data_IF_084496848873
#
_entry.id   IF_084496848873
#
_cell.length_a   1.000
_cell.length_b   1.000
_cell.length_c   1.000
_cell.angle_alpha   90.00
_cell.angle_beta   90.00
_cell.angle_gamma   90.00
#
_symmetry.space_group_name_H-M   'P 1'
#
loop_
_entity.id
_entity.type
_entity.pdbx_description
1 polymer ?
#
# COMPACT_ATOMS: atom_id res chain seq x y z
N UNK A 1 -12.51 16.91 -59.89
CA UNK A 1 -12.06 17.57 -60.81
C UNK A 1 -10.55 18.41 -61.03
N UNK A 2 -9.66 18.29 -60.83
CA UNK A 2 -9.07 17.22 -61.58
C UNK A 2 -7.98 16.73 -61.00
N UNK A 3 -7.38 15.36 -60.73
CA UNK A 3 -6.39 14.63 -61.30
C UNK A 3 -4.85 15.02 -61.39
N UNK A 4 -3.90 14.10 -60.94
CA UNK A 4 -3.50 13.16 -60.22
C UNK A 4 -1.91 12.55 -60.48
N UNK A 5 -1.30 11.89 -60.09
CA UNK A 5 -0.08 10.66 -60.20
C UNK A 5 1.15 10.83 -59.59
N UNK A 6 1.77 10.23 -59.13
CA UNK A 6 3.57 9.98 -58.67
C UNK A 6 3.84 10.29 -57.76
N UNK A 7 4.90 9.45 -57.00
CA UNK A 7 5.83 8.35 -57.25
C UNK A 7 6.42 8.00 -56.20
N UNK A 8 6.17 6.40 -55.78
CA UNK A 8 6.91 6.10 -54.95
C UNK A 8 8.20 5.33 -55.41
N UNK A 9 9.62 5.21 -55.11
CA UNK A 9 10.52 3.84 -55.46
C UNK A 9 10.66 2.81 -54.34
N UNK A 10 10.82 1.57 -54.32
CA UNK A 10 11.26 0.37 -53.97
C UNK A 10 13.14 0.37 -53.31
N UNK A 11 12.93 -0.30 -52.25
CA UNK A 11 14.30 -1.49 -51.93
C UNK A 11 15.82 -1.48 -52.73
N UNK A 12 16.69 -1.45 -52.10
CA UNK A 12 18.03 -2.20 -52.84
C UNK A 12 18.36 -2.67 -51.39
N UNK A 13 18.88 -3.92 -51.49
CA UNK A 13 19.61 -4.98 -50.63
C UNK A 13 20.36 -6.08 -52.30
N UNK A 14 21.25 -7.20 -51.73
CA UNK A 14 21.46 -7.40 -49.89
C UNK A 14 23.50 -6.81 -50.16
N UNK A 15 23.97 -7.52 -49.05
CA UNK A 15 25.38 -8.15 -49.07
C UNK A 15 25.29 -9.37 -47.79
N UNK A 16 25.75 -10.27 -48.19
CA UNK A 16 26.26 -10.57 -46.79
C UNK A 16 27.63 -12.11 -47.56
N UNK A 17 29.11 -12.01 -46.77
CA UNK A 17 30.03 -12.99 -46.71
C UNK A 17 29.66 -13.86 -45.98
N UNK A 18 29.82 -15.40 -45.40
CA UNK A 18 30.62 -16.33 -44.62
C UNK A 18 31.44 -16.89 -44.29
N UNK A 19 32.42 -17.34 -43.20
CA UNK A 19 33.66 -17.79 -43.15
C UNK A 19 33.76 -17.78 -41.26
N UNK A 20 33.54 -18.82 -40.53
CA UNK A 20 34.12 -19.70 -40.00
C UNK A 20 35.94 -18.87 -39.18
N UNK A 21 36.33 -19.05 -37.86
CA UNK A 21 36.77 -20.22 -37.72
C UNK A 21 37.16 -20.25 -36.21
N UNK A 22 37.21 -21.05 -35.64
CA UNK A 22 37.55 -21.50 -34.49
C UNK A 22 38.93 -21.95 -34.03
N UNK A 23 39.82 -21.52 -32.99
CA UNK A 23 40.17 -22.49 -31.76
C UNK A 23 39.93 -22.52 -30.58
N UNK A 24 40.02 -23.77 -29.94
CA UNK A 24 40.69 -24.15 -28.66
C UNK A 24 41.36 -23.34 -27.91
N UNK A 25 41.85 -23.28 -27.06
CA UNK A 25 42.51 -22.63 -25.96
C UNK A 25 42.38 -23.08 -24.47
N UNK A 26 42.84 -24.09 -23.92
CA UNK A 26 42.72 -24.69 -22.55
C UNK A 26 43.99 -24.09 -21.76
N UNK A 27 43.57 -23.58 -20.68
CA UNK A 27 44.84 -23.11 -19.68
C UNK A 27 44.11 -23.24 -18.15
N UNK A 28 44.77 -24.10 -17.31
CA UNK A 28 44.52 -24.59 -15.78
C UNK A 28 45.32 -24.02 -14.61
N UNK A 29 45.07 -24.33 -13.88
CA UNK A 29 46.32 -24.55 -12.50
C UNK A 29 46.02 -22.91 -12.01
N UNK A 30 46.45 -22.23 -11.16
CA UNK A 30 46.25 -23.39 -9.48
C UNK A 30 46.34 -23.26 -8.28
N UNK A 31 46.20 -24.17 -7.32
CA UNK A 31 45.71 -23.74 -5.41
C UNK A 31 47.53 -23.54 -5.68
N UNK A 32 47.37 -22.61 -4.34
CA UNK A 32 48.48 -22.61 -3.46
C UNK A 32 48.19 -23.26 -1.87
N UNK A 33 49.49 -24.37 -2.06
CA UNK A 33 49.29 -25.48 -1.04
C UNK A 33 49.64 -25.10 0.64
N UNK A 34 49.34 -25.97 1.69
CA UNK A 34 49.45 -25.25 3.33
C UNK A 34 51.09 -26.05 3.37
N UNK A 35 51.66 -25.54 4.20
CA UNK A 35 52.55 -26.31 5.15
C UNK A 35 51.79 -26.37 6.51
N UNK A 36 51.82 -27.21 7.70
CA UNK A 36 53.60 -28.09 7.66
C UNK A 36 53.50 -28.15 8.94
N UNK A 37 53.44 -28.84 9.71
CA UNK A 37 53.06 -28.56 11.43
C UNK A 37 54.60 -28.81 12.24
N UNK A 38 53.96 -28.84 13.85
CA UNK A 38 54.87 -29.12 14.38
C UNK A 38 54.05 -29.67 15.85
N UNK A 39 55.00 -30.67 16.29
CA UNK A 39 55.28 -31.40 17.34
C UNK A 39 54.64 -30.69 18.99
N UNK A 40 54.13 -31.81 20.08
CA UNK A 40 53.82 -31.20 21.23
C UNK A 40 54.62 -32.02 22.37
N UNK A 41 55.10 -31.49 23.40
CA UNK A 41 55.76 -31.92 24.63
C UNK A 41 54.95 -33.02 25.55
N UNK A 42 55.05 -33.49 26.25
CA UNK A 42 54.65 -34.38 27.65
C UNK A 42 55.42 -34.21 28.39
N UNK A 43 54.51 -33.35 29.51
CA UNK A 43 55.30 -33.49 30.62
C UNK A 43 54.24 -33.65 32.11
N UNK A 44 53.97 -34.58 32.72
CA UNK A 44 53.75 -34.67 34.14
C UNK A 44 52.84 -34.32 35.30
N UNK A 45 51.83 -34.30 35.89
CA UNK A 45 51.31 -35.10 36.95
C UNK A 45 51.03 -34.12 37.72
N UNK A 46 49.87 -34.03 38.25
CA UNK A 46 49.32 -33.78 39.62
C UNK A 46 47.55 -33.89 40.00
N UNK A 47 47.13 -34.33 40.98
CA UNK A 47 46.31 -35.34 41.34
C UNK A 47 44.48 -34.13 41.01
N UNK A 48 43.81 -35.26 40.72
CA UNK A 48 42.36 -34.73 40.63
C UNK A 48 41.60 -34.11 41.75
N UNK A 49 40.76 -32.87 41.74
CA UNK A 49 39.70 -32.23 42.52
C UNK A 49 38.74 -32.13 41.46
N UNK A 50 37.54 -32.87 42.56
CA UNK A 50 36.35 -32.99 41.85
C UNK A 50 36.08 -31.78 41.41
N UNK A 51 36.21 -30.91 40.41
CA UNK A 51 35.19 -29.59 39.82
C UNK A 51 34.29 -30.00 39.44
N UNK A 52 32.88 -29.78 39.81
CA UNK A 52 31.75 -30.15 39.05
C UNK A 52 31.81 -28.91 38.04
N UNK A 53 31.63 -29.66 36.50
CA UNK A 53 31.92 -28.95 35.34
C UNK A 53 30.46 -28.19 35.59
N UNK A 54 30.45 -27.06 34.92
CA UNK A 54 29.09 -26.12 34.96
C UNK A 54 28.34 -26.76 33.62
N UNK A 55 27.21 -27.05 33.77
CA UNK A 55 26.23 -27.86 32.80
C UNK A 55 25.97 -27.16 32.07
N UNK A 56 25.38 -27.65 30.55
CA UNK A 56 26.36 -27.09 29.03
C UNK A 56 24.73 -25.95 29.52
N UNK A 57 24.81 -24.41 29.58
CA UNK A 57 24.07 -23.54 29.08
C UNK A 57 22.86 -23.76 27.98
N UNK A 58 21.95 -23.30 28.48
CA UNK A 58 20.72 -23.57 27.61
C UNK A 58 21.02 -23.13 26.06
N UNK A 59 21.35 -23.55 25.23
CA UNK A 59 21.74 -23.22 23.65
C UNK A 59 20.82 -21.90 23.39
N UNK A 60 21.13 -20.76 23.73
CA UNK A 60 20.25 -19.05 22.95
C UNK A 60 20.09 -20.20 21.88
N UNK A 61 18.30 -19.74 21.35
CA UNK A 61 17.27 -20.00 20.39
C UNK A 61 18.74 -19.41 19.04
N UNK A 62 19.08 -20.41 18.27
CA UNK A 62 20.23 -20.07 17.17
C UNK A 62 19.39 -19.69 16.13
N UNK A 63 19.60 -18.18 15.78
CA UNK A 63 19.08 -17.55 14.57
C UNK A 63 19.53 -18.49 13.36
N UNK A 64 18.26 -18.79 12.70
CA UNK A 64 18.81 -20.18 11.57
C UNK A 64 19.59 -19.48 10.46
N UNK A 65 20.61 -20.28 10.53
CA UNK A 65 21.66 -20.30 9.59
C UNK A 65 21.13 -20.06 7.99
N UNK A 66 21.44 -19.19 6.94
CA UNK A 66 21.16 -19.10 5.38
C UNK A 66 19.78 -18.23 4.84
N UNK A 67 19.43 -17.07 5.89
CA UNK A 67 19.26 -15.77 5.02
C UNK A 67 20.27 -14.92 4.86
N UNK A 68 20.84 -15.46 3.89
CA UNK A 68 21.84 -14.89 2.82
C UNK A 68 20.94 -13.64 2.49
N UNK A 69 21.30 -12.44 3.02
CA UNK A 69 21.26 -11.01 2.40
C UNK A 69 21.41 -10.91 0.69
N UNK A 70 21.07 -11.82 -0.29
CA UNK A 70 21.12 -11.48 -1.61
C UNK A 70 20.51 -10.54 -2.21
N UNK A 71 20.42 -10.10 -3.24
CA UNK A 71 20.16 -8.91 -4.24
C UNK A 71 18.85 -8.84 -4.09
N UNK A 72 18.06 -9.42 -3.37
CA UNK A 72 16.58 -9.61 -3.28
C UNK A 72 16.60 -8.58 -2.33
N UNK A 73 17.47 -7.91 -1.08
CA UNK A 73 17.24 -6.93 -0.64
C UNK A 73 16.96 -5.27 -0.82
N UNK A 74 17.00 -5.29 -2.72
CA UNK A 74 17.09 -3.43 -3.20
C UNK A 74 16.13 -4.26 -4.22
N UNK A 75 15.39 -5.30 -4.36
CA UNK A 75 14.21 -5.24 -5.43
C UNK A 75 12.90 -4.22 -5.21
N UNK A 76 12.59 -4.04 -4.33
CA UNK A 76 11.83 -2.85 -4.71
C UNK A 76 12.14 -1.73 -4.97
N UNK A 77 13.92 -0.88 -4.52
CA UNK A 77 14.55 -0.33 -5.01
C UNK A 77 14.86 -0.06 -6.65
N UNK A 78 15.21 -1.36 -6.83
CA UNK A 78 15.36 -1.94 -8.39
C UNK A 78 13.95 -1.40 -9.20
N UNK A 79 12.83 -1.88 -8.76
CA UNK A 79 11.70 -1.60 -9.55
C UNK A 79 11.43 0.01 -9.31
N UNK A 80 11.72 0.85 -8.51
CA UNK A 80 10.96 2.03 -8.33
C UNK A 80 12.07 2.90 -9.46
N UNK A 81 13.76 2.79 -9.44
CA UNK A 81 14.73 3.11 -10.48
C UNK A 81 14.01 2.63 -11.80
N UNK A 82 14.04 1.26 -11.93
CA UNK A 82 13.33 0.77 -13.37
C UNK A 82 12.13 1.82 -13.95
N UNK A 83 11.43 1.71 -13.19
CA UNK A 83 10.13 2.68 -13.20
C UNK A 83 10.03 3.90 -13.41
N UNK A 84 11.15 4.99 -12.73
CA UNK A 84 11.30 6.22 -13.10
C UNK A 84 12.21 6.51 -14.12
N UNK A 85 13.28 5.24 -14.18
CA UNK A 85 13.60 5.44 -15.66
C UNK A 85 12.55 5.48 -17.19
N UNK A 86 11.83 4.28 -17.17
CA UNK A 86 10.32 4.24 -17.84
C UNK A 86 9.97 5.63 -18.03
N UNK A 87 9.44 5.77 -16.89
CA UNK A 87 8.91 7.55 -16.79
C UNK A 87 9.46 8.79 -17.31
N UNK A 88 10.75 8.60 -16.74
CA UNK A 88 11.54 9.56 -17.70
C UNK A 88 11.76 9.73 -19.48
N UNK A 89 11.78 8.46 -19.44
CA UNK A 89 12.02 8.08 -21.00
C UNK A 89 10.88 8.44 -21.79
N UNK A 90 9.44 7.86 -21.35
CA UNK A 90 8.43 8.11 -21.77
C UNK A 90 8.04 9.86 -21.94
N UNK A 91 8.50 10.63 -20.66
CA UNK A 91 8.42 11.64 -20.57
C UNK A 91 9.17 12.96 -21.96
N UNK A 92 10.45 12.08 -22.06
CA UNK A 92 11.14 13.33 -22.90
C UNK A 92 10.90 12.39 -24.32
N UNK A 93 10.40 11.36 -24.54
CA UNK A 93 10.08 11.22 -26.17
C UNK A 93 8.75 12.19 -26.07
N UNK A 94 7.85 12.05 -25.34
CA UNK A 94 6.47 12.87 -25.29
C UNK A 94 6.77 14.22 -25.24
N UNK A 95 8.16 14.72 -24.82
CA UNK A 95 7.97 16.07 -25.23
C UNK A 95 9.07 16.67 -25.90
N UNK A 96 9.79 15.75 -26.68
CA UNK A 96 11.21 15.71 -28.21
C UNK A 96 10.19 15.84 -29.39
N UNK A 97 9.23 15.10 -29.59
CA UNK A 97 8.42 14.71 -30.34
C UNK A 97 6.63 14.68 -30.69
N UNK A 98 6.65 15.35 -29.86
CA UNK A 98 5.24 15.89 -29.41
C UNK A 98 3.94 14.48 -30.05
N UNK A 99 4.56 13.34 -29.62
CA UNK A 99 3.87 11.95 -30.01
C UNK A 99 2.63 12.44 -28.89
N UNK A 100 1.50 12.35 -29.01
CA UNK A 100 0.12 12.68 -28.03
C UNK A 100 0.07 11.32 -27.48
N UNK A 101 0.15 9.96 -28.05
CA UNK A 101 0.01 8.58 -28.30
C UNK A 101 1.35 8.15 -26.91
N UNK A 102 1.86 8.59 -26.55
CA UNK A 102 2.86 8.51 -25.33
C UNK A 102 2.22 8.94 -24.10
N UNK A 103 1.55 10.23 -23.66
CA UNK A 103 1.10 11.05 -22.64
C UNK A 103 0.05 10.02 -21.71
N UNK A 104 -0.52 9.14 -22.38
CA UNK A 104 -1.26 8.25 -20.93
C UNK A 104 0.27 7.59 -20.80
N UNK A 105 0.86 7.31 -21.58
CA UNK A 105 1.56 6.46 -20.63
C UNK A 105 2.83 6.98 -19.86
N UNK A 106 2.88 8.40 -19.90
CA UNK A 106 3.70 9.19 -18.87
C UNK A 106 2.74 9.46 -17.71
N UNK A 107 1.41 9.58 -17.57
CA UNK A 107 0.24 9.70 -16.71
C UNK A 107 0.27 8.35 -15.94
N UNK A 108 -0.30 7.18 -16.59
CA UNK A 108 -0.01 5.76 -16.11
C UNK A 108 1.51 5.68 -15.23
N UNK A 109 2.42 5.95 -15.49
CA UNK A 109 3.74 5.85 -14.80
C UNK A 109 3.84 6.55 -14.15
N UNK A 110 3.35 7.85 -13.82
CA UNK A 110 4.15 8.98 -12.62
C UNK A 110 2.85 8.59 -11.82
N UNK A 111 1.43 8.25 -11.99
CA UNK A 111 0.69 7.95 -11.12
C UNK A 111 0.85 6.68 -9.87
N UNK A 112 1.11 5.65 -11.17
CA UNK A 112 1.73 4.22 -10.48
C UNK A 112 2.91 3.50 -9.85
N UNK A 113 4.10 3.96 -10.19
CA UNK A 113 5.23 3.83 -9.87
C UNK A 113 5.61 3.32 -8.63
N UNK A 114 5.52 4.94 -7.96
CA UNK A 114 5.70 5.07 -6.52
C UNK A 114 5.05 4.52 -5.50
N UNK A 115 3.19 4.33 -5.64
CA UNK A 115 2.42 3.51 -4.94
C UNK A 115 3.05 1.56 -4.73
N UNK A 116 2.69 1.31 -6.01
CA UNK A 116 3.56 -0.29 -6.62
C UNK A 116 5.33 -0.61 -5.96
N UNK A 117 5.84 0.42 -6.08
CA UNK A 117 6.83 0.15 -4.87
C UNK A 117 6.79 0.41 -3.62
N UNK A 118 5.73 0.96 -3.13
CA UNK A 118 5.77 0.66 -1.87
C UNK A 118 4.97 -0.53 -1.67
N UNK A 119 4.24 -1.20 -2.01
CA UNK A 119 3.37 -2.59 -1.87
C UNK A 119 4.15 -3.65 -2.01
N UNK A 120 5.60 -3.08 -3.21
CA UNK A 120 6.38 -4.28 -3.24
C UNK A 120 7.54 -4.28 -1.97
N UNK A 121 7.90 -2.75 -1.32
CA UNK A 121 8.61 -2.60 -0.13
C UNK A 121 8.14 -3.61 0.99
N UNK A 122 6.83 -3.21 1.49
CA UNK A 122 5.77 -3.76 2.32
C UNK A 122 6.38 -5.17 2.44
N UNK A 123 6.08 -6.25 0.78
CA UNK A 123 5.85 -7.29 1.12
C UNK A 123 7.06 -8.16 1.40
N UNK A 124 8.33 -7.11 0.73
CA UNK A 124 9.87 -7.89 0.88
C UNK A 124 10.13 -7.35 2.38
N UNK A 125 10.24 -6.37 2.59
CA UNK A 125 10.71 -6.21 4.12
C UNK A 125 9.84 -5.91 5.46
N UNK A 126 8.97 -6.05 5.16
CA UNK A 126 7.90 -6.21 6.65
C UNK A 126 6.29 -7.17 6.59
N UNK A 127 6.47 -8.36 6.03
CA UNK A 127 5.91 -9.42 5.63
C UNK A 127 4.76 -9.22 7.04
N UNK A 128 3.62 -9.50 6.95
CA UNK A 128 2.51 -9.39 7.97
C UNK A 128 1.38 -10.48 7.47
N UNK A 129 1.39 -11.29 8.77
CA UNK A 129 0.51 -12.54 8.78
C UNK A 129 -0.88 -12.34 8.34
N UNK A 130 -1.40 -13.12 7.33
CA UNK A 130 -2.22 -12.89 6.65
C UNK A 130 -2.46 -11.71 5.76
N UNK A 131 -0.97 -11.25 4.98
CA UNK A 131 -1.26 -9.92 4.09
C UNK A 131 -0.53 -10.41 2.82
N UNK A 132 -0.84 -11.46 2.23
CA UNK A 132 -0.24 -12.15 0.65
C UNK A 132 -0.52 -11.12 -0.18
N UNK A 133 0.20 -10.97 -1.00
CA UNK A 133 0.33 -10.84 -2.09
C UNK A 133 -0.43 -10.34 -3.12
N UNK A 134 -1.45 -11.48 -2.98
CA UNK A 134 -2.59 -11.65 -3.52
C UNK A 134 -3.66 -10.29 -3.28
N UNK A 135 -3.80 -10.80 -1.73
CA UNK A 135 -4.40 -9.81 -1.15
C UNK A 135 -3.89 -8.02 -1.24
N UNK A 136 -2.78 -8.05 -1.34
CA UNK A 136 -2.44 -6.37 -1.54
C UNK A 136 -2.71 -5.93 -2.61
N UNK A 137 -2.30 -6.76 -4.03
CA UNK A 137 -3.02 -6.65 -5.15
C UNK A 137 -4.22 -6.38 -5.79
N UNK A 138 -4.93 -7.31 -5.17
CA UNK A 138 -6.94 -7.20 -4.92
C UNK A 138 -7.00 -5.22 -4.31
N UNK A 139 -6.58 -5.49 -3.18
CA UNK A 139 -6.50 -4.34 -1.85
C UNK A 139 -6.41 -3.17 -3.42
N UNK A 140 -5.45 -2.89 -3.86
CA UNK A 140 -4.52 -2.29 -4.66
C UNK A 140 -6.33 -1.55 -6.05
N UNK A 141 -6.34 -2.47 -6.64
CA UNK A 141 -6.46 -2.90 -7.91
C UNK A 141 -8.74 -1.98 -7.41
N UNK A 142 -9.22 -3.27 -6.85
CA UNK A 142 -10.60 -2.73 -6.01
C UNK A 142 -10.65 -1.50 -5.76
N UNK A 143 -9.47 -0.27 -4.66
CA UNK A 143 -9.95 0.74 -4.55
C UNK A 143 -9.37 1.64 -5.56
N UNK A 144 -8.43 0.97 -6.30
CA UNK A 144 -8.71 2.38 -7.39
C UNK A 144 -9.89 2.30 -8.31
N UNK A 145 -10.15 1.34 -8.65
CA UNK A 145 -11.64 1.53 -9.54
C UNK A 145 -12.56 2.09 -8.27
N UNK A 146 -12.70 1.61 -7.46
CA UNK A 146 -13.60 2.32 -6.77
C UNK A 146 -13.48 3.51 -6.06
N UNK A 147 -12.71 3.81 -6.42
CA UNK A 147 -12.27 5.69 -6.66
C UNK A 147 -12.74 6.62 -7.80
N UNK A 148 -12.17 5.91 -8.41
CA UNK A 148 -12.34 6.89 -9.75
C UNK A 148 -14.09 7.29 -9.54
N UNK A 149 -14.98 5.64 -9.34
CA UNK A 149 -16.23 5.43 -9.69
C UNK A 149 -16.79 6.70 -8.52
N UNK A 150 -16.24 6.64 -7.44
CA UNK A 150 -16.89 6.92 -6.13
C UNK A 150 -16.65 9.10 -6.41
N UNK A 151 -15.12 9.67 -7.14
CA UNK A 151 -14.95 10.73 -7.10
C UNK A 151 -16.15 11.28 -8.48
N UNK A 152 -16.13 10.22 -9.50
CA UNK A 152 -17.52 10.71 -10.58
C UNK A 152 -18.68 11.02 -10.19
N UNK A 153 -19.62 10.10 -9.32
CA UNK A 153 -20.12 10.44 -8.46
C UNK A 153 -20.38 11.55 -7.42
N UNK A 154 -19.57 11.78 -6.66
CA UNK A 154 -19.12 12.71 -5.88
C UNK A 154 -19.53 14.03 -6.77
N UNK A 155 -18.02 14.17 -7.71
CA UNK A 155 -18.40 15.25 -8.22
C UNK A 155 -19.65 16.20 -8.73
N UNK A 156 -20.37 14.81 -9.26
CA UNK A 156 -22.31 14.98 -9.76
C UNK A 156 -22.73 16.02 -8.61
N UNK A 157 -22.48 15.83 -7.44
CA UNK A 157 -23.02 15.87 -6.38
C UNK A 157 -22.55 17.54 -5.99
N UNK A 158 -21.53 17.27 -5.21
CA UNK A 158 -20.05 18.42 -5.58
C UNK A 158 -19.40 19.37 -6.09
N UNK A 159 -20.51 20.33 -6.99
CA UNK A 159 -20.33 20.61 -7.90
C UNK A 159 -19.65 22.01 -7.73
N UNK A 160 -19.99 22.73 -6.45
CA UNK A 160 -19.51 24.04 -6.08
C UNK A 160 -18.04 23.51 -5.25
N UNK A 161 -16.87 24.82 -5.60
CA UNK A 161 -15.52 24.57 -5.00
C UNK A 161 -15.73 25.37 -3.55
N UNK A 162 -16.49 25.47 -2.87
CA UNK A 162 -17.17 25.73 -1.27
C UNK A 162 -16.59 24.60 -0.57
N UNK A 163 -16.42 25.18 0.71
CA UNK A 163 -16.45 24.76 2.05
C UNK A 163 -17.01 23.11 2.46
N UNK A 164 -17.94 23.11 1.80
CA UNK A 164 -18.95 21.88 1.75
C UNK A 164 -18.66 21.22 0.62
N UNK A 165 -18.45 21.60 -0.34
CA UNK A 165 -17.80 20.37 -1.17
C UNK A 165 -17.06 19.89 -1.19
N UNK A 166 -15.56 20.53 -0.73
CA UNK A 166 -14.48 19.81 -0.50
C UNK A 166 -14.94 18.72 1.00
N UNK A 167 -15.15 19.14 1.75
CA UNK A 167 -15.61 18.36 3.06
C UNK A 167 -16.53 16.80 2.55
N UNK A 168 -17.34 17.32 1.78
CA UNK A 168 -18.49 16.56 1.93
C UNK A 168 -17.66 14.80 0.32
N UNK A 169 -17.03 15.67 -0.57
CA UNK A 169 -15.86 14.86 -1.15
C UNK A 169 -14.72 13.90 -0.35
N UNK A 170 -14.09 14.37 0.33
CA UNK A 170 -12.99 14.14 0.96
C UNK A 170 -13.53 12.61 2.26
N UNK A 171 -14.63 13.37 2.33
CA UNK A 171 -15.44 12.41 3.67
C UNK A 171 -15.94 11.04 2.80
N UNK A 172 -16.60 11.48 1.83
CA UNK A 172 -17.10 10.09 0.83
C UNK A 172 -16.15 9.74 0.74
N UNK A 173 -14.88 9.51 -0.05
CA UNK A 173 -13.54 8.85 -0.34
C UNK A 173 -13.45 8.12 0.76
N UNK A 174 -13.09 8.83 2.24
CA UNK A 174 -12.62 8.04 3.01
C UNK A 174 -13.73 7.17 3.68
N UNK A 175 -15.19 7.55 3.27
CA UNK A 175 -15.60 6.56 3.85
C UNK A 175 -15.82 5.22 2.82
N UNK A 176 -15.39 5.51 1.21
CA UNK A 176 -15.49 4.56 0.47
C UNK A 176 -14.01 3.66 0.99
N UNK A 177 -13.26 3.98 1.08
CA UNK A 177 -11.34 3.83 1.55
C UNK A 177 -11.93 2.60 2.60
N UNK A 178 -12.75 3.05 3.75
CA UNK A 178 -13.02 2.21 4.96
C UNK A 178 -13.67 0.95 4.62
N UNK A 179 -14.50 1.36 3.54
CA UNK A 179 -15.49 0.10 2.82
C UNK A 179 -14.75 -0.82 2.27
N UNK A 180 -14.04 -0.94 1.54
CA UNK A 180 -12.65 -1.54 0.89
C UNK A 180 -11.54 -1.87 1.94
N UNK A 181 -11.33 -1.51 2.66
CA UNK A 181 -10.66 -1.97 3.84
C UNK A 181 -11.47 -2.93 5.07
N UNK A 182 -12.65 -2.67 5.07
CA UNK A 182 -13.63 -3.12 5.63
C UNK A 182 -14.42 -4.93 4.90
N UNK A 183 -14.29 -4.38 3.51
CA UNK A 183 -14.60 -5.57 2.77
C UNK A 183 -13.51 -6.69 2.79
N UNK A 184 -12.12 -6.60 2.39
CA UNK A 184 -11.17 -7.07 2.65
C UNK A 184 -10.89 -7.65 3.87
N UNK A 185 -10.82 -7.05 4.89
CA UNK A 185 -10.40 -7.56 6.12
C UNK A 185 -11.37 -8.46 6.53
N UNK A 186 -12.71 -9.24 6.01
CA UNK A 186 -13.29 -10.38 6.46
C UNK A 186 -12.39 -11.58 6.32
N UNK A 187 -11.51 -11.61 4.94
CA UNK A 187 -10.78 -12.79 4.63
C UNK A 187 -9.11 -12.88 5.92
N UNK A 188 -9.03 -11.84 6.28
CA UNK A 188 -7.63 -11.97 7.24
C UNK A 188 -7.91 -12.67 8.88
N UNK A 189 -7.38 -13.17 8.70
CA UNK A 189 -7.14 -14.56 10.33
C UNK A 189 -7.47 -13.68 11.52
N UNK A 190 -6.18 -12.60 11.47
CA UNK A 190 -6.32 -12.02 12.28
C UNK A 190 -6.21 -10.18 12.32
N UNK A 191 -6.87 -9.21 12.73
CA UNK A 191 -6.63 -7.85 12.79
C UNK A 191 -5.84 -7.17 13.79
N UNK A 192 -4.57 -6.69 13.70
CA UNK A 192 -3.63 -5.79 14.47
C UNK A 192 -3.62 -4.35 13.63
N UNK A 193 -3.18 -3.47 14.52
CA UNK A 193 -2.64 -2.10 14.39
C UNK A 193 -1.91 -2.39 13.35
N UNK A 194 -0.92 -3.18 12.90
CA UNK A 194 -0.13 -3.20 11.80
C UNK A 194 -0.35 -3.59 10.54
N UNK A 195 -1.68 -4.71 10.79
CA UNK A 195 -1.99 -5.42 9.58
C UNK A 195 -3.19 -4.16 9.09
N UNK A 196 -3.65 -3.31 9.44
CA UNK A 196 -4.64 -2.05 9.57
C UNK A 196 -4.03 -1.22 8.91
N UNK A 197 -2.30 -0.90 9.32
CA UNK A 197 -1.63 0.09 8.89
C UNK A 197 -1.26 0.04 7.47
N UNK A 198 -0.82 -1.07 7.38
CA UNK A 198 -0.45 -1.80 5.92
C UNK A 198 -1.64 -2.02 5.04
N UNK A 199 -2.59 -2.27 5.07
CA UNK A 199 -3.96 -2.89 4.40
C UNK A 199 -4.58 -1.53 3.59
N UNK A 200 -4.03 -0.61 5.09
CA UNK A 200 -4.91 0.88 4.53
C UNK A 200 -4.28 1.85 3.71
N UNK A 201 -2.75 1.99 4.07
CA UNK A 201 -1.61 2.25 3.17
C UNK A 201 -1.77 1.82 1.26
N UNK A 202 -2.69 0.60 1.64
CA UNK A 202 -2.73 0.21 0.11
C UNK A 202 -3.53 0.20 -0.53
N UNK A 203 -4.44 0.62 0.12
CA UNK A 203 -6.29 1.30 -0.19
C UNK A 203 -5.62 2.59 -0.70
N UNK A 204 -5.30 3.17 0.10
CA UNK A 204 -5.16 4.54 0.29
C UNK A 204 -4.08 4.95 -1.46
N UNK A 205 -3.27 4.07 -1.05
CA UNK A 205 -2.07 4.29 -2.20
C UNK A 205 -2.72 3.42 -3.68
N UNK A 206 -3.55 2.66 -3.90
CA UNK A 206 -4.34 2.56 -5.05
C UNK A 206 -5.61 3.58 -5.51
N UNK A 207 -6.28 3.96 -4.54
CA UNK A 207 -7.04 5.06 -4.87
C UNK A 207 -6.18 6.24 -5.62
N UNK A 208 -5.34 6.88 -4.77
CA UNK A 208 -4.78 8.51 -4.90
C UNK A 208 -3.85 8.25 -6.07
N UNK A 209 -3.50 6.84 -6.71
CA UNK A 209 -2.65 6.34 -8.34
C UNK A 209 -4.12 6.46 -9.10
N UNK A 210 -5.04 5.87 -8.95
CA UNK A 210 -5.97 6.37 -9.61
C UNK A 210 -6.64 7.85 -9.97
N UNK A 211 -7.14 8.45 -8.86
CA UNK A 211 -7.77 9.65 -8.33
C UNK A 211 -6.72 10.84 -9.32
N UNK A 212 -4.88 10.43 -9.58
CA UNK A 212 -4.16 11.29 -10.19
C UNK A 212 -4.25 10.75 -11.41
N UNK A 213 -4.29 9.77 -11.80
CA UNK A 213 -4.27 9.22 -13.14
C UNK A 213 -5.40 9.88 -13.86
N UNK A 214 -6.54 9.70 -13.31
CA UNK A 214 -7.99 10.56 -13.76
C UNK A 214 -7.75 12.10 -13.51
N UNK A 215 -6.86 12.89 -12.88
CA UNK A 215 -6.43 14.19 -13.14
C UNK A 215 -5.54 14.28 -14.08
N UNK A 216 -4.34 13.75 -14.25
CA UNK A 216 -3.59 13.61 -15.24
C UNK A 216 -4.28 13.50 -16.44
N UNK A 217 -5.21 12.42 -17.23
CA UNK A 217 -6.29 12.39 -18.06
C UNK A 217 -6.73 13.78 -18.32
N UNK A 218 -7.66 14.05 -17.32
CA UNK A 218 -8.18 15.38 -17.67
C UNK A 218 -7.65 16.33 -17.96
N UNK A 219 -6.35 16.44 -17.75
CA UNK A 219 -5.46 17.57 -18.18
C UNK A 219 -4.91 17.69 -19.78
N UNK A 220 -5.08 16.39 -20.01
CA UNK A 220 -5.01 15.94 -21.69
C UNK A 220 -6.13 16.66 -22.46
N UNK A 221 -7.23 16.18 -21.85
CA UNK A 221 -8.74 17.16 -22.39
C UNK A 221 -9.25 18.46 -22.21
N UNK A 222 -8.43 18.95 -21.77
CA UNK A 222 -8.72 20.61 -20.99
C UNK A 222 -8.38 21.75 -23.08
N UNK A 223 -9.95 22.26 -22.62
CA UNK A 223 -10.49 23.17 -23.55
C UNK A 223 -9.58 24.14 -24.54
N UNK A 224 -8.20 24.33 -23.65
CA UNK A 224 -7.38 24.67 -24.22
C UNK A 224 -6.14 24.46 -25.31
N UNK A 225 -6.31 22.54 -25.38
CA UNK A 225 -5.81 22.30 -25.95
C UNK A 225 -4.56 21.13 -25.26
N UNK A 226 -3.72 20.46 -25.86
CA UNK A 226 -2.87 19.41 -25.46
C UNK A 226 -1.94 20.31 -24.89
N UNK A 227 -1.87 20.73 -23.91
CA UNK A 227 -0.78 21.24 -23.02
C UNK A 227 0.28 19.91 -22.22
N UNK A 228 1.24 19.65 -22.88
CA UNK A 228 2.22 18.84 -21.98
C UNK A 228 2.67 18.99 -20.88
N UNK A 229 2.95 20.43 -20.99
CA UNK A 229 3.73 21.28 -19.74
C UNK A 229 2.80 21.37 -19.04
N UNK A 230 1.31 21.19 -18.55
CA UNK A 230 0.57 21.42 -17.74
C UNK A 230 0.52 19.70 -17.41
N UNK A 231 0.40 18.86 -18.39
CA UNK A 231 0.31 17.44 -17.50
C UNK A 231 1.77 17.33 -17.11
N UNK A 232 2.94 17.55 -17.05
CA UNK A 232 3.94 17.48 -16.58
C UNK A 232 3.88 18.66 -14.79
N UNK A 233 3.62 19.67 -15.09
CA UNK A 233 3.60 20.15 -13.90
C UNK A 233 2.55 19.52 -13.01
N UNK A 234 1.37 19.05 -13.90
CA UNK A 234 -0.08 18.49 -12.44
C UNK A 234 1.09 17.22 -12.23
N UNK A 235 1.45 16.39 -13.12
CA UNK A 235 2.31 14.81 -12.66
C UNK A 235 3.48 15.16 -11.29
N UNK A 236 4.00 16.21 -11.58
CA UNK A 236 5.59 16.55 -10.81
C UNK A 236 4.74 16.79 -9.53
N UNK A 237 3.75 17.41 -9.90
CA UNK A 237 2.97 18.38 -8.04
C UNK A 237 2.10 17.26 -7.60
N UNK A 238 1.16 16.36 -7.84
CA UNK A 238 0.72 15.41 -7.32
C UNK A 238 0.93 14.13 -7.58
N UNK A 239 1.73 13.71 -8.87
CA UNK A 239 1.88 12.22 -8.44
C UNK A 239 2.81 11.80 -7.50
N UNK A 240 3.70 12.00 -6.73
CA UNK A 240 4.37 11.75 -5.53
C UNK A 240 4.06 11.89 -4.39
N UNK A 241 2.88 13.37 -4.23
CA UNK A 241 2.85 13.69 -2.85
C UNK A 241 1.63 13.34 -3.14
N UNK A 242 0.31 13.09 -3.58
CA UNK A 242 -1.10 13.07 -3.59
C UNK A 242 -0.95 11.61 -2.91
N UNK A 243 -0.84 10.50 -3.80
CA UNK A 243 -1.21 9.28 -3.35
C UNK A 243 -0.25 8.75 -2.18
N UNK A 244 0.87 9.31 -1.74
CA UNK A 244 1.21 9.34 -0.38
C UNK A 244 1.02 9.68 0.52
N UNK A 245 0.06 10.71 0.57
CA UNK A 245 -1.45 11.45 1.42
C UNK A 245 -2.20 10.73 1.59
N UNK A 246 -2.62 9.92 0.69
CA UNK A 246 -4.31 9.08 0.59
C UNK A 246 -3.51 7.99 0.88
N UNK A 247 -2.88 7.55 0.73
CA UNK A 247 -2.10 6.56 2.04
C UNK A 247 -1.88 6.24 3.11
N UNK A 248 -1.40 7.16 3.72
CA UNK A 248 -1.18 7.58 4.82
C UNK A 248 -2.11 8.16 6.16
N UNK A 249 -3.45 8.97 4.95
CA UNK A 249 -4.82 8.70 6.14
C UNK A 249 -5.38 7.44 6.37
N UNK A 250 -5.64 7.19 4.73
CA UNK A 250 -6.32 5.60 4.95
C UNK A 250 -5.74 4.57 5.36
N UNK A 251 -4.16 4.65 5.82
CA UNK A 251 -2.94 3.97 6.85
C UNK A 251 -3.48 3.90 8.21
N UNK A 252 -3.81 5.30 8.89
CA UNK A 252 -4.37 5.90 10.18
C UNK A 252 -5.72 5.35 10.32
N UNK A 253 -6.76 5.66 9.51
CA UNK A 253 -7.71 4.93 9.63
C UNK A 253 -8.25 3.56 9.42
N UNK A 254 -7.23 2.31 8.21
CA UNK A 254 -7.43 0.92 8.59
C UNK A 254 -6.49 0.52 9.61
N UNK A 255 -5.69 1.39 10.51
CA UNK A 255 -4.80 1.38 11.26
C UNK A 255 -5.81 1.41 12.61
N UNK A 256 -6.23 2.52 12.98
CA UNK A 256 -7.60 2.44 14.36
C UNK A 256 -8.56 1.80 14.10
N UNK A 257 -9.13 1.40 12.78
CA UNK A 257 -10.30 0.17 12.92
C UNK A 257 -9.79 -1.45 13.55
N UNK A 258 -8.56 -1.39 12.95
CA UNK A 258 -8.15 -2.81 13.03
C UNK A 258 -7.54 -2.77 14.93
N UNK A 259 -7.46 -1.93 15.41
CA UNK A 259 -6.75 -1.75 16.88
C UNK A 259 -7.91 -1.92 17.88
N UNK A 260 -9.43 -1.05 17.25
CA UNK A 260 -10.39 -1.52 17.81
C UNK A 260 -11.18 -3.12 17.64
N UNK A 261 -10.64 -3.93 17.10
CA UNK A 261 -11.04 -5.38 16.48
C UNK A 261 -10.47 -5.96 17.65
N UNK A 262 -11.70 -6.89 18.74
CA UNK A 262 -11.28 -7.76 19.30
C UNK A 262 -11.79 -9.69 18.71
N UNK A 263 -10.69 -9.74 18.20
CA UNK A 263 -10.27 -11.33 17.49
C UNK A 263 -10.76 -10.71 15.95
N UNK A 264 -12.22 -11.87 15.93
CA UNK A 264 -12.70 -11.36 14.02
C UNK A 264 -13.62 -9.95 14.43
N UNK A 265 -14.16 -9.50 15.56
CA UNK A 265 -15.51 -8.84 15.86
C UNK A 265 -14.94 -7.20 15.87
N UNK A 266 -15.70 -6.45 14.71
CA UNK A 266 -15.13 -4.52 15.16
C UNK A 266 -16.16 -4.38 15.64
N UNK A 267 -15.33 -3.29 16.58
CA UNK A 267 -16.70 -2.44 17.96
C UNK A 267 -16.11 -0.93 16.88
N UNK A 268 -17.55 -0.63 16.79
CA UNK A 268 -17.50 1.00 16.49
C UNK A 268 -16.99 1.57 17.82
N UNK A 269 -16.42 2.25 17.93
CA UNK A 269 -15.56 3.32 18.72
C UNK A 269 -15.98 4.88 18.66
N UNK A 270 -15.44 5.89 19.44
CA UNK A 270 -15.52 7.18 19.23
C UNK A 270 -14.10 7.27 18.12
N UNK A 271 -13.00 6.76 18.60
CA UNK A 271 -11.83 6.43 18.04
C UNK A 271 -11.56 6.45 16.70
N UNK A 272 -12.48 5.64 16.60
CA UNK A 272 -12.65 5.70 14.41
C UNK A 272 -13.10 6.94 14.36
N UNK A 273 -14.24 7.40 15.06
CA UNK A 273 -15.41 8.49 14.45
C UNK A 273 -14.19 9.85 14.05
N UNK A 274 -13.16 10.19 15.33
CA UNK A 274 -12.70 10.68 14.93
C UNK A 274 -11.28 10.78 14.54
N UNK A 275 -11.27 9.22 14.20
CA UNK A 275 -9.86 9.06 13.11
C UNK A 275 -10.39 9.79 11.58
N UNK A 276 -11.60 9.26 11.42
CA UNK A 276 -12.53 9.60 9.88
C UNK A 276 -12.70 10.61 9.70
N UNK A 277 -13.18 11.73 11.04
CA UNK A 277 -13.66 13.04 11.01
C UNK A 277 -12.16 13.73 10.31
N UNK A 278 -10.97 13.67 11.14
CA UNK A 278 -9.89 14.14 10.96
C UNK A 278 -8.94 13.65 10.09
N UNK A 279 -9.02 12.31 9.34
CA UNK A 279 -8.36 12.25 7.75
C UNK A 279 -9.58 12.92 7.27
N UNK A 280 -10.48 12.76 7.05
CA UNK A 280 -11.91 13.31 5.97
C UNK A 280 -11.20 15.21 6.00
N UNK A 281 -10.93 15.79 7.08
CA UNK A 281 -10.25 17.27 7.14
C UNK A 281 -8.96 17.36 6.47
N UNK A 282 -8.13 16.47 7.15
CA UNK A 282 -6.80 16.75 6.51
C UNK A 282 -7.12 16.73 5.12
N UNK A 283 -7.43 15.82 4.17
CA UNK A 283 -8.10 15.28 2.80
C UNK A 283 -9.24 16.63 2.39
N UNK A 284 -10.02 17.08 2.98
CA UNK A 284 -10.94 18.34 2.89
C UNK A 284 -9.89 19.49 2.81
N UNK A 285 -8.39 19.76 3.81
CA UNK A 285 -7.78 20.76 3.23
C UNK A 285 -6.65 20.72 1.93
N UNK A 286 -5.76 19.29 1.78
CA UNK A 286 -5.42 18.81 0.66
C UNK A 286 -5.92 19.02 -0.69
N UNK A 287 -7.50 19.12 -0.82
CA UNK A 287 -8.14 19.33 -1.78
C UNK A 287 -8.54 20.83 -2.40
N UNK A 288 -8.45 21.49 -1.32
CA UNK A 288 -9.29 22.91 -1.01
C UNK A 288 -7.67 23.76 -1.08
N UNK A 289 -6.32 23.14 -1.32
CA UNK A 289 -5.39 23.69 -1.03
C UNK A 289 -4.99 25.00 -1.60
N UNK A 290 -4.82 23.84 -3.31
CA UNK A 290 -5.01 25.47 -4.51
C UNK A 290 -5.52 26.21 -4.04
N UNK A 291 -7.50 26.28 -4.30
CA UNK A 291 -8.10 27.23 -3.71
C UNK A 291 -7.70 28.15 -2.48
N UNK A 292 -7.20 27.77 -1.62
CA UNK A 292 -6.86 28.85 -0.54
C UNK A 292 -5.31 29.42 -0.35
N UNK A 293 -4.56 29.36 -1.65
CA UNK A 293 -3.37 29.63 -1.94
C UNK A 293 -4.03 31.04 -2.80
N UNK A 294 -4.64 30.34 -4.19
CA UNK A 294 -5.32 31.58 -5.04
C UNK A 294 -6.13 32.71 -3.86
N UNK A 295 -6.78 32.30 -3.11
CA UNK A 295 -7.71 33.20 -2.17
C UNK A 295 -6.68 34.20 -1.33
N UNK A 296 -5.79 33.19 -0.54
CA UNK A 296 -4.72 34.01 -0.07
C UNK A 296 -3.87 34.96 -0.93
N UNK A 297 -3.96 34.68 -1.73
CA UNK A 297 -2.62 35.16 -3.18
C UNK A 297 -3.29 36.78 -3.52
N UNK A 298 -4.57 36.55 -3.32
CA UNK A 298 -5.25 37.75 -3.99
C UNK A 298 -5.90 38.48 -2.66
N UNK A 299 -5.91 38.25 -1.75
CA UNK A 299 -6.28 38.86 -0.59
C UNK A 299 -4.75 40.14 0.10
N UNK A 300 -4.08 39.41 -0.15
CA UNK A 300 -2.52 39.98 0.38
C UNK A 300 -1.96 40.76 -0.90
N UNK A 301 -2.33 40.75 -2.49
CA UNK A 301 -1.73 41.77 -3.44
C UNK A 301 -3.04 42.06 -4.14
N UNK A 302 -3.84 41.51 -4.07
CA UNK A 302 -5.30 41.76 -5.41
C UNK A 302 -5.81 42.87 -5.03
N UNK A 303 -5.94 43.63 -6.20
CA UNK A 303 -6.38 44.61 -6.70
C UNK A 303 -8.33 44.63 -6.62
N UNK A 304 -9.20 45.79 -6.46
CA UNK A 304 -10.61 45.64 -5.95
C UNK A 304 -11.34 45.07 -7.57
N UNK A 305 -10.74 45.18 -8.40
CA UNK A 305 -11.21 44.83 -9.58
C UNK A 305 -10.98 43.20 -10.26
N UNK A 306 -10.06 42.61 -9.41
CA UNK A 306 -9.65 41.03 -9.39
C UNK A 306 -10.57 40.16 -9.40
N UNK A 307 -11.59 40.61 -8.52
CA UNK A 307 -12.60 39.46 -7.60
C UNK A 307 -13.75 39.78 -8.54
N UNK A 308 -13.79 41.26 -8.95
CA UNK A 308 -15.09 41.39 -9.64
C UNK A 308 -14.90 40.24 -11.23
N UNK A 309 -13.55 41.02 -11.98
CA UNK A 309 -13.08 40.24 -13.02
C UNK A 309 -13.46 38.03 -13.25
N UNK A 310 -13.15 38.16 -11.83
CA UNK A 310 -13.00 36.62 -11.60
C UNK A 310 -14.62 36.19 -11.49
N UNK A 311 -15.71 37.20 -10.85
CA UNK A 311 -17.36 37.15 -10.56
C UNK A 311 -17.88 37.07 -11.71
N UNK A 312 -16.78 37.59 -12.44
CA UNK A 312 -17.55 37.53 -14.64
C UNK A 312 -17.02 37.11 -15.49
N UNK A 313 -16.20 35.95 -14.74
CA UNK A 313 -15.55 34.40 -15.62
C UNK A 313 -14.09 34.65 -16.47
N UNK A 314 -13.83 36.55 -16.32
CA UNK A 314 -12.59 36.58 -16.73
C UNK A 314 -11.44 36.36 -15.53
N UNK A 315 -10.34 35.36 -15.84
CA UNK A 315 -9.52 34.97 -15.19
C UNK A 315 -8.13 35.94 -15.15
N UNK A 316 -7.90 36.66 -15.04
CA UNK A 316 -6.73 37.95 -15.00
C UNK A 316 -5.35 37.18 -15.45
N UNK A 317 -4.44 37.63 -15.62
CA UNK A 317 -3.05 37.06 -15.88
C UNK A 317 -2.37 37.63 -14.31
N UNK A 318 -1.50 36.62 -13.59
CA UNK A 318 -1.09 36.78 -12.50
C UNK A 318 0.07 37.42 -12.16
N UNK A 319 0.41 38.54 -11.17
CA UNK A 319 2.00 38.98 -11.20
C UNK A 319 2.96 38.09 -10.89
N UNK A 320 4.07 38.20 -11.04
CA UNK A 320 5.49 37.54 -10.44
C UNK A 320 5.07 37.10 -8.93
N UNK A 321 4.61 38.25 -8.15
CA UNK A 321 4.60 38.53 -6.70
C UNK A 321 3.51 37.44 -6.30
N UNK A 322 2.09 37.02 -6.83
CA UNK A 322 1.03 36.36 -6.88
C UNK A 322 1.21 34.70 -6.87
N UNK A 323 2.50 34.62 -8.15
CA UNK A 323 2.79 33.23 -8.46
C UNK A 323 3.68 32.98 -7.46
N UNK A 324 4.63 33.59 -7.31
CA UNK A 324 5.53 33.35 -5.55
C UNK A 324 4.65 32.90 -4.02
N UNK A 325 4.04 33.89 -3.94
CA UNK A 325 2.84 33.91 -3.07
C UNK A 325 2.46 32.64 -3.16
N UNK A 326 1.21 32.33 -4.15
CA UNK A 326 0.54 31.15 -4.35
C UNK A 326 1.61 29.98 -4.18
N UNK A 327 2.89 29.90 -4.65
CA UNK A 327 3.78 28.28 -4.78
C UNK A 327 4.16 28.24 -3.34
N UNK A 328 4.41 29.20 -2.79
CA UNK A 328 4.87 29.53 -0.82
C UNK A 328 3.77 28.81 -0.47
N UNK A 329 2.74 29.25 -0.26
CA UNK A 329 1.91 29.06 0.45
C UNK A 329 1.20 27.42 0.08
N UNK A 330 1.45 26.51 -0.89
CA UNK A 330 1.00 25.18 -1.69
C UNK A 330 1.84 24.50 -1.07
N UNK A 331 3.78 25.02 -1.14
CA UNK A 331 4.34 24.02 -0.40
C UNK A 331 4.67 24.07 1.24
N UNK A 332 4.46 24.94 1.50
CA UNK A 332 4.11 25.35 3.39
C UNK A 332 2.95 24.62 3.33
N UNK A 333 1.84 24.77 3.46
CA UNK A 333 0.50 23.83 3.25
C UNK A 333 0.87 21.91 3.00
N UNK A 334 1.43 21.71 1.69
CA UNK A 334 1.77 20.37 1.33
C UNK A 334 2.50 19.73 2.94
N UNK A 335 3.77 20.07 2.98
CA UNK A 335 5.09 20.02 4.36
C UNK A 335 4.42 19.69 5.24
N UNK A 336 2.92 21.42 5.65
CA UNK A 336 2.12 20.76 7.27
C UNK A 336 1.18 19.95 7.18
N UNK A 337 0.46 19.29 5.88
CA UNK A 337 -0.50 18.42 5.99
C UNK A 337 0.22 17.11 6.04
N UNK A 338 1.28 16.81 5.18
CA UNK A 338 2.23 15.37 5.94
C UNK A 338 3.13 15.57 7.40
N UNK A 339 3.44 16.36 7.16
CA UNK A 339 3.79 16.56 9.02
C UNK A 339 2.83 16.27 10.06
N UNK A 340 1.36 17.06 9.86
CA UNK A 340 0.74 15.95 10.88
C UNK A 340 0.19 15.31 11.03
N UNK A 341 -0.21 14.17 9.77
CA UNK A 341 -0.17 12.94 9.10
C UNK A 341 1.02 11.94 9.67
N UNK A 342 2.05 12.34 9.84
CA UNK A 342 2.90 11.41 10.25
C UNK A 342 3.29 11.88 11.58
N UNK A 343 3.34 12.89 12.63
CA UNK A 343 2.80 13.21 13.86
C UNK A 343 2.06 12.17 14.49
N UNK A 344 0.72 12.21 13.29
CA UNK A 344 -0.49 11.14 14.23
C UNK A 344 -0.03 10.00 13.93
N UNK A 345 0.44 9.26 12.74
CA UNK A 345 1.20 8.29 13.05
C UNK A 345 2.31 7.60 13.63
N UNK A 346 3.13 8.24 14.34
CA UNK A 346 3.99 8.33 15.50
C UNK A 346 3.19 8.71 16.74
N UNK A 347 2.35 8.64 16.84
CA UNK A 347 1.10 8.95 18.29
C UNK A 347 0.61 7.69 18.09
N UNK A 348 -0.21 7.35 17.22
CA UNK A 348 -0.70 6.05 16.68
C UNK A 348 -0.22 4.93 17.18
N UNK A 349 0.93 4.79 17.08
CA UNK A 349 2.26 4.18 17.11
C UNK A 349 2.65 3.69 18.33
N UNK A 350 2.68 4.66 19.13
CA UNK A 350 3.07 4.80 20.48
C UNK A 350 1.91 4.25 21.61
N UNK A 351 0.73 4.03 21.46
CA UNK A 351 -0.06 3.66 22.44
C UNK A 351 0.13 2.17 22.32
N UNK A 352 0.03 1.90 23.63
CA UNK A 352 0.10 0.88 24.61
C UNK A 352 -1.05 -0.48 23.54
N UNK A 353 -0.58 -1.75 23.02
CA UNK A 353 -1.44 -2.63 23.02
C UNK A 353 -1.99 -2.87 24.68
N UNK A 354 -3.37 -2.56 24.35
CA UNK A 354 -3.89 -2.99 25.96
C UNK A 354 -3.99 -4.54 26.37
N UNK A 355 -3.56 -4.66 27.55
CA UNK A 355 -2.42 -5.94 28.14
C UNK A 355 -3.39 -7.15 27.08
N UNK A 356 -2.63 -8.20 26.92
CA UNK A 356 -3.63 -9.51 26.79
C UNK A 356 -4.29 -9.76 28.25
N UNK A 357 -5.58 -10.01 27.62
CA UNK A 357 -6.41 -10.74 28.65
C UNK A 357 -6.19 -11.94 29.01
N UNK A 358 -5.40 -12.61 30.56
CA UNK A 358 -4.56 -13.34 30.99
C UNK A 358 -5.75 -14.57 30.44
N UNK A 359 -5.35 -15.30 29.62
CA UNK A 359 -6.29 -16.89 28.54
C UNK A 359 -6.39 -17.33 30.60
N UNK A 360 -7.77 -17.41 30.19
CA UNK A 360 -8.18 -18.50 31.55
C UNK A 360 -7.57 -19.45 31.76
N UNK A 361 -7.37 -20.02 32.83
CA UNK A 361 -6.83 -21.49 32.89
C UNK A 361 -7.15 -22.07 32.02
N UNK A 362 -6.62 -23.02 31.47
CA UNK A 362 -7.32 -24.80 31.13
C UNK A 362 -7.62 -25.54 32.21
N UNK A 363 -8.94 -25.82 32.05
CA UNK A 363 -9.19 -27.00 32.84
C UNK A 363 -8.37 -27.47 33.69
N UNK A 364 -8.20 -27.63 34.66
CA UNK A 364 -6.47 -28.32 35.48
C UNK A 364 -6.87 -29.76 34.72
N UNK A 365 -5.49 -29.86 34.31
CA UNK A 365 -5.53 -31.78 33.98
C UNK A 365 -5.61 -32.20 34.98
N UNK A 366 -6.71 -33.26 34.97
CA UNK A 366 -7.30 -34.13 36.03
C UNK A 366 -6.70 -35.27 36.48
N UNK A 367 -5.83 -35.43 37.29
CA UNK A 367 -4.70 -36.47 37.84
C UNK A 367 -5.39 -37.76 38.26
N UNK A 368 -5.59 -38.42 37.49
CA UNK A 368 -5.98 -39.38 37.48
C UNK A 368 -5.20 -39.99 38.09
N UNK A 369 -5.41 -40.17 39.57
CA UNK A 369 -4.40 -41.46 40.40
C UNK A 369 -4.45 -42.49 40.13
N UNK A 370 -3.64 -43.76 40.14
CA UNK A 370 -3.36 -45.12 39.40
C UNK A 370 -4.93 -45.94 40.48
N UNK A 371 -5.45 -45.31 41.53
CA UNK A 371 -5.81 -46.23 42.87
C UNK A 371 -7.25 -46.65 42.41
N UNK A 372 -7.86 -45.79 41.70
CA UNK A 372 -9.39 -46.28 41.39
C UNK A 372 -9.69 -47.16 40.45
N UNK A 373 -8.79 -47.75 39.85
CA UNK A 373 -9.21 -48.46 38.71
C UNK A 373 -9.29 -50.09 38.97
N UNK A 374 -9.40 -50.17 40.47
CA UNK A 374 -9.25 -51.41 41.07
C UNK A 374 -10.87 -52.09 42.22
N UNK A 375 -11.71 -50.83 41.93
CA UNK A 375 -12.96 -50.89 42.80
C UNK A 375 -14.54 -50.14 42.20
N UNK A 376 -14.71 -51.08 40.90
CA UNK A 376 -15.95 -50.58 39.52
C UNK A 376 -15.96 -51.94 39.04
N UNK A 377 -15.85 -53.24 40.05
CA UNK A 377 -16.71 -54.31 39.51
C UNK A 377 -18.15 -54.51 39.78
N UNK A 378 -19.09 -53.74 39.02
CA UNK A 378 -20.22 -53.47 39.26
C UNK A 378 -20.80 -53.53 37.70
N UNK A 379 -21.64 -55.14 37.31
CA UNK A 379 -23.11 -54.99 36.31
C UNK A 379 -23.79 -54.15 36.72
N UNK A 380 -23.77 -53.41 35.42
CA UNK A 380 -25.00 -52.84 34.83
C UNK A 380 -25.06 -52.79 32.91
N UNK A 381 -26.18 -53.29 32.74
CA UNK A 381 -26.61 -53.84 31.54
C UNK A 381 -27.28 -52.72 31.29
N UNK A 382 -27.07 -51.82 29.73
CA UNK A 382 -27.77 -51.05 29.16
C UNK A 382 -27.98 -50.98 27.70
N UNK A 383 -28.92 -51.48 26.40
CA UNK A 383 -28.96 -51.42 25.36
C UNK A 383 -29.19 -49.60 25.11
N UNK A 384 -28.29 -49.72 23.56
CA UNK A 384 -28.57 -48.31 22.91
C UNK A 384 -29.82 -48.51 22.15
N UNK A 385 -30.69 -47.57 22.29
CA UNK A 385 -32.17 -47.47 21.33
C UNK A 385 -31.79 -47.40 19.65
N UNK A 386 -32.00 -48.63 19.03
CA UNK A 386 -32.23 -48.59 17.22
C UNK A 386 -33.37 -47.56 17.22
N UNK A 387 -33.31 -46.82 16.03
CA UNK A 387 -34.07 -46.17 15.27
C UNK A 387 -34.62 -46.58 14.57
N UNK A 388 -36.25 -46.49 14.67
CA UNK A 388 -37.36 -47.08 13.57
C UNK A 388 -37.31 -46.59 12.14
N UNK A 389 -37.51 -47.92 11.03
CA UNK A 389 -37.27 -46.91 9.96
C UNK A 389 -38.79 -46.33 9.46
N UNK A 390 -39.10 -45.83 8.67
CA UNK A 390 -39.96 -45.35 7.99
C UNK A 390 -41.37 -45.84 6.92
N UNK A 391 -42.06 -46.59 7.41
CA UNK A 391 -43.53 -47.07 6.41
C UNK A 391 -44.80 -46.88 7.72
N UNK A 392 -45.24 -46.30 8.28
CA UNK A 392 -47.09 -46.13 7.78
C UNK A 392 -47.34 -45.37 7.76
N UNK A 393 -48.34 -45.16 6.39
CA UNK A 393 -49.57 -44.11 6.23
C UNK A 393 -50.88 -44.73 7.16
N UNK A 394 -51.43 -43.54 8.32
CA UNK A 394 -52.75 -43.03 7.38
C UNK A 394 -53.67 -41.92 7.97
N UNK A 395 -54.42 -41.45 8.18
CA UNK A 395 -55.10 -40.05 8.61
C UNK A 395 -56.15 -39.93 9.40
N UNK A 396 -56.33 -39.40 10.16
CA UNK A 396 -57.81 -38.40 10.33
C UNK A 396 -57.69 -37.35 10.64
N UNK A 397 -58.93 -36.45 10.36
CA UNK A 397 -58.85 -35.03 11.23
C UNK A 397 -59.37 -35.27 12.29
N UNK A 398 -59.99 -34.14 13.24
CA UNK A 398 -60.32 -32.44 12.92
C UNK A 398 -59.87 -32.10 14.21
N UNK A 399 -60.23 -30.58 15.40
CA UNK A 399 -61.13 -29.83 14.40
C UNK A 399 -60.14 -28.35 14.74
N UNK A 400 -61.07 -27.62 14.37
CA UNK A 400 -60.92 -26.00 15.27
C UNK A 400 -59.48 -24.72 15.06
#
# INVERSE_FOLDING_TARGET
>A
MSDVTGQAPRQAGPDEPSGTDEPTGTVEATEPAVPGGATAPTGTGAPATTGTAPGPMPALPGRPPGQRRGLTSYAWGRFLLFGLALWLVAAIVTLGSGDTPMLPVVVILGAFVGPLTYARWVHERRPVPGLDLSLLVRAYVLSGVLGLLCASVLAGYFRAPDAFGYVGVALGEEIVKALVLLYLARRLPTRTLRSGLVLGAVVGFGFGACETAGYGLQALLNVSGLSVRTVVETELLRGPVGPVGQALWTALLGGTIFAAAHGRRLRPTTGILFTLLGVGLLHALWDSLRSVAIVFALLVTGTTWQPRLLSLGFVPRPSAVQIQLYAVTCAVGLVLLVAVGVIWLGILRRRPTGPAKPERPGPEPVTVTPDQSLRAGGSTNTQAPVPPSPEERTPDRTDA
#
